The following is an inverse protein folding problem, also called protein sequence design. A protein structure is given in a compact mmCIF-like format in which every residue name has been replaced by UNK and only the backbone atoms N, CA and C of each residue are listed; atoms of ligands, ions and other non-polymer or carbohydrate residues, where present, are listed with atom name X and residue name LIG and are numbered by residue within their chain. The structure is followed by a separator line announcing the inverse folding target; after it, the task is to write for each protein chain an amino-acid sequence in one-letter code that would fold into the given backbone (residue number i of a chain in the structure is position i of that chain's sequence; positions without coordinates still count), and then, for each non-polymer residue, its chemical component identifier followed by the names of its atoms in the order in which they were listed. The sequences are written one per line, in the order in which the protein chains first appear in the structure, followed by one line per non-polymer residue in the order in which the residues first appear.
data_IF_937419288478
#
_entry.id   IF_937419288478
#
_cell.length_a   1.000
_cell.length_b   1.000
_cell.length_c   1.000
_cell.angle_alpha   90.00
_cell.angle_beta   90.00
_cell.angle_gamma   90.00
#
_symmetry.space_group_name_H-M   'P 1'
#
loop_
_entity.id
_entity.type
_entity.pdbx_description
1 polymer ?
#
# COMPACT_ATOMS: atom_id res chain seq x y z
N UNK A 1 -35.87 14.28 40.47
CA UNK A 1 -34.22 14.82 40.13
C UNK A 1 -33.93 13.55 40.19
N UNK A 2 -33.25 13.28 38.75
CA UNK A 2 -32.53 12.15 38.75
C UNK A 2 -32.18 12.34 37.34
N UNK A 3 -31.15 12.81 36.36
CA UNK A 3 -30.67 13.39 35.51
C UNK A 3 -28.79 13.15 35.66
N UNK A 4 -28.21 13.14 36.76
CA UNK A 4 -26.74 13.46 37.01
C UNK A 4 -26.13 12.22 36.35
N UNK A 5 -27.00 11.12 36.88
CA UNK A 5 -25.85 9.80 36.61
C UNK A 5 -25.25 9.15 35.41
N UNK A 6 -26.22 9.77 34.67
CA UNK A 6 -26.00 9.43 33.14
C UNK A 6 -24.91 9.95 32.33
N UNK A 7 -24.64 10.67 33.21
CA UNK A 7 -23.11 11.58 32.48
C UNK A 7 -21.54 10.98 32.88
N UNK A 8 -21.77 10.53 34.96
CA UNK A 8 -20.65 9.90 35.10
C UNK A 8 -20.46 8.92 34.10
N UNK A 9 -21.42 7.25 34.71
CA UNK A 9 -21.53 6.39 33.37
C UNK A 9 -20.87 6.69 31.88
N UNK A 10 -21.68 7.91 31.12
CA UNK A 10 -21.00 7.71 29.80
C UNK A 10 -19.70 8.08 29.63
N UNK A 11 -19.01 8.48 31.15
CA UNK A 11 -17.69 9.25 30.55
C UNK A 11 -16.91 8.33 31.14
N UNK A 12 -17.18 7.05 32.46
CA UNK A 12 -16.83 6.44 32.88
C UNK A 12 -16.88 4.79 31.44
N UNK A 13 -17.88 4.44 30.80
CA UNK A 13 -17.85 3.97 29.58
C UNK A 13 -16.91 4.17 28.77
N UNK A 14 -17.35 5.94 28.30
CA UNK A 14 -16.16 6.11 27.19
C UNK A 14 -14.53 6.34 27.96
N UNK A 15 -14.39 6.24 28.87
CA UNK A 15 -12.76 6.07 29.18
C UNK A 15 -12.88 4.24 29.52
N UNK A 16 -13.42 3.59 30.14
CA UNK A 16 -13.18 2.24 29.73
C UNK A 16 -13.40 1.57 28.15
N UNK A 17 -14.16 1.96 27.13
CA UNK A 17 -14.22 1.36 25.79
C UNK A 17 -12.45 2.52 25.42
N UNK A 18 -12.10 3.31 25.36
CA UNK A 18 -10.83 4.03 25.16
C UNK A 18 -9.79 3.05 25.57
N UNK A 19 -10.01 2.95 26.70
CA UNK A 19 -8.77 1.74 27.37
C UNK A 19 -8.95 0.33 26.75
N UNK A 20 -10.30 -0.34 26.65
CA UNK A 20 -10.47 -1.25 26.02
C UNK A 20 -9.97 -1.54 24.79
N UNK A 21 -10.15 -0.12 23.87
CA UNK A 21 -9.65 -0.31 22.44
C UNK A 21 -7.86 -0.10 22.35
N UNK A 22 -7.89 0.67 23.65
CA UNK A 22 -6.40 0.30 23.45
C UNK A 22 -5.29 -0.60 23.81
N UNK A 23 -5.90 -1.75 24.21
CA UNK A 23 -5.82 -2.54 25.14
C UNK A 23 -5.99 -4.14 24.07
N UNK A 24 -6.94 -3.59 23.49
CA UNK A 24 -7.38 -4.61 22.35
C UNK A 24 -6.14 -4.34 20.88
N UNK A 25 -6.14 -3.17 20.92
CA UNK A 25 -4.70 -2.84 19.96
C UNK A 25 -3.37 -3.28 20.46
N UNK A 26 -3.56 -3.64 21.17
CA UNK A 26 -2.06 -4.29 22.25
C UNK A 26 -2.42 -6.02 21.11
N UNK A 27 -3.68 -6.95 21.53
CA UNK A 27 -3.81 -8.23 21.17
C UNK A 27 -3.73 -8.10 19.62
N UNK A 28 -3.72 -7.95 18.63
CA UNK A 28 -3.46 -7.75 17.49
C UNK A 28 -1.65 -7.82 17.17
N UNK A 29 -1.04 -7.04 17.84
CA UNK A 29 0.20 -6.46 17.27
C UNK A 29 1.06 -7.87 18.35
N UNK A 30 0.53 -8.34 19.16
CA UNK A 30 1.33 -9.75 20.18
C UNK A 30 1.34 -11.01 19.65
N UNK A 31 1.00 -10.58 17.81
CA UNK A 31 1.16 -12.32 16.96
C UNK A 31 2.53 -12.34 16.54
N UNK A 32 3.31 -12.65 17.14
CA UNK A 32 4.84 -13.38 17.46
C UNK A 32 5.18 -13.75 15.91
N UNK A 33 4.96 -12.57 14.89
CA UNK A 33 5.58 -12.17 13.38
C UNK A 33 6.97 -11.24 12.92
N UNK A 34 8.17 -11.71 12.64
CA UNK A 34 9.31 -11.57 12.52
C UNK A 34 9.66 -9.96 11.93
N UNK A 35 8.49 -9.19 11.85
CA UNK A 35 8.34 -7.89 11.58
C UNK A 35 7.80 -6.83 12.76
N UNK A 36 6.56 -7.93 13.42
CA UNK A 36 6.53 -7.36 14.94
C UNK A 36 7.21 -6.79 16.09
N UNK A 37 8.64 -7.97 16.04
CA UNK A 37 9.85 -7.15 17.16
C UNK A 37 10.52 -5.88 16.33
N UNK A 38 10.45 -5.87 15.13
CA UNK A 38 11.58 -4.63 14.77
C UNK A 38 10.34 -3.38 15.04
N UNK A 39 11.60 -2.14 15.68
CA UNK A 39 11.22 -0.99 16.36
C UNK A 39 10.20 -0.33 14.83
N UNK A 40 8.95 0.41 15.42
CA UNK A 40 8.02 0.30 14.33
C UNK A 40 8.63 1.88 13.50
N UNK A 41 9.28 2.83 14.71
CA UNK A 41 10.09 3.94 13.59
C UNK A 41 11.21 3.65 12.49
N UNK A 42 12.12 2.49 12.83
CA UNK A 42 13.13 2.00 12.25
C UNK A 42 12.28 1.06 10.52
N UNK A 43 11.19 0.63 11.05
CA UNK A 43 10.67 -0.28 10.07
C UNK A 43 9.96 0.29 9.03
N UNK A 44 9.24 2.24 9.42
CA UNK A 44 8.94 2.80 8.51
C UNK A 44 9.45 3.43 7.79
N UNK A 45 10.85 4.05 8.40
CA UNK A 45 11.97 4.44 7.77
C UNK A 45 12.53 3.82 6.65
N UNK A 46 12.67 2.50 6.79
CA UNK A 46 13.41 1.30 5.75
C UNK A 46 12.08 1.11 4.52
N UNK A 47 11.06 1.04 5.28
CA UNK A 47 9.36 0.63 4.13
C UNK A 47 9.86 1.84 3.34
N UNK A 48 9.31 2.89 3.41
CA UNK A 48 9.16 4.39 2.71
C UNK A 48 10.37 4.34 2.29
N UNK A 49 12.06 4.30 2.59
CA UNK A 49 13.13 3.94 1.72
C UNK A 49 13.21 2.95 0.32
N UNK A 50 12.88 1.79 0.57
CA UNK A 50 12.22 1.20 -0.41
C UNK A 50 11.05 1.75 -1.31
N UNK A 51 9.98 1.71 -1.16
CA UNK A 51 8.59 2.77 -1.49
C UNK A 51 9.63 4.02 -2.66
N UNK A 52 10.63 4.75 -2.23
CA UNK A 52 11.34 5.77 -2.95
C UNK A 52 12.04 4.63 -3.78
N UNK A 53 13.00 4.05 -3.58
CA UNK A 53 13.67 3.23 -4.67
C UNK A 53 12.81 2.68 -5.78
N UNK A 54 11.91 2.15 -5.31
CA UNK A 54 10.82 1.51 -6.14
C UNK A 54 10.38 2.03 -7.78
N UNK A 55 10.26 3.88 -6.97
CA UNK A 55 10.23 5.11 -8.23
C UNK A 55 10.65 5.25 -8.73
N UNK A 56 12.17 4.89 -8.73
CA UNK A 56 13.63 5.19 -9.58
C UNK A 56 13.46 4.04 -10.42
N UNK A 57 13.60 2.80 -10.11
CA UNK A 57 13.56 1.50 -11.22
C UNK A 57 12.90 1.99 -12.12
N UNK A 58 13.23 1.51 -13.00
CA UNK A 58 13.02 1.02 -14.79
C UNK A 58 13.10 -0.23 -15.40
N UNK A 59 13.69 -0.33 -14.48
CA UNK A 59 14.05 -2.34 -14.45
C UNK A 59 12.73 -3.30 -13.98
N UNK A 60 11.88 -4.22 -15.27
CA UNK A 60 11.27 -4.98 -14.88
C UNK A 60 11.21 -6.12 -13.48
N UNK A 61 12.62 -6.54 -13.81
CA UNK A 61 13.92 -7.72 -13.00
C UNK A 61 13.65 -7.32 -11.35
N UNK A 62 14.33 -5.99 -11.83
CA UNK A 62 14.07 -5.48 -10.46
C UNK A 62 13.75 -5.37 -9.45
N UNK A 63 12.25 -4.81 -10.61
CA UNK A 63 10.78 -4.75 -9.19
C UNK A 63 10.13 -5.92 -9.14
N UNK A 64 10.74 -7.19 -10.06
CA UNK A 64 9.93 -8.31 -9.45
C UNK A 64 10.70 -8.91 -8.61
N UNK A 65 12.01 -9.09 -8.62
CA UNK A 65 12.99 -8.99 -7.05
C UNK A 65 12.30 -8.21 -5.80
N UNK A 66 12.35 -6.98 -5.76
CA UNK A 66 11.40 -6.65 -4.99
C UNK A 66 10.41 -6.43 -4.57
N UNK A 67 9.35 -7.30 -5.46
CA UNK A 67 8.29 -8.02 -5.14
C UNK A 67 8.11 -9.24 -4.04
N UNK A 68 9.07 -10.44 -4.87
CA UNK A 68 9.42 -11.18 -4.26
C UNK A 68 9.58 -10.92 -2.91
N UNK A 69 10.40 -10.04 -2.36
CA UNK A 69 11.34 -9.93 -1.52
C UNK A 69 10.35 -8.87 -0.45
N UNK A 70 9.01 -8.88 -0.59
CA UNK A 70 7.85 -8.26 -0.14
C UNK A 70 7.15 -9.76 0.24
N UNK A 71 6.28 -10.13 -0.81
CA UNK A 71 6.44 -11.94 -0.32
C UNK A 71 7.15 -12.51 0.49
N UNK A 72 8.45 -12.85 0.49
CA UNK A 72 8.97 -13.44 1.52
C UNK A 72 8.51 -12.54 2.88
N UNK A 73 8.87 -11.32 3.05
CA UNK A 73 8.51 -10.31 4.18
C UNK A 73 7.14 -11.27 4.88
N UNK A 74 6.40 -11.07 4.04
CA UNK A 74 4.97 -11.36 4.74
C UNK A 74 4.80 -12.79 4.94
N UNK A 75 5.32 -13.47 4.27
CA UNK A 75 5.61 -15.35 4.87
C UNK A 75 6.18 -15.24 6.10
N UNK A 76 7.89 -14.48 6.52
CA UNK A 76 8.32 -14.81 7.96
C UNK A 76 7.29 -13.57 8.85
N UNK A 77 6.49 -13.07 8.59
CA UNK A 77 5.39 -12.27 9.50
C UNK A 77 4.47 -12.86 9.57
N UNK A 78 4.47 -14.21 9.18
CA UNK A 78 3.50 -14.94 9.47
C UNK A 78 1.82 -14.35 8.93
N UNK A 79 1.73 -13.56 7.86
CA UNK A 79 0.77 -12.48 7.33
C UNK A 79 0.09 -13.62 6.63
N UNK A 80 -1.50 -13.72 6.43
CA UNK A 80 -1.97 -14.61 5.93
C UNK A 80 -2.03 -14.43 4.46
N UNK A 81 -0.92 -14.71 3.31
CA UNK A 81 -1.05 -14.72 2.07
C UNK A 81 -2.37 -14.29 1.34
N UNK A 82 -3.43 -15.39 1.47
CA UNK A 82 -4.09 -14.60 0.91
C UNK A 82 -4.88 -13.83 1.19
N UNK A 83 -5.16 -12.64 2.22
CA UNK A 83 -6.11 -11.86 2.21
C UNK A 83 -4.43 -10.56 2.16
N UNK A 84 -3.30 -10.91 1.70
CA UNK A 84 -2.83 -9.47 1.41
C UNK A 84 -2.97 -9.63 0.19
N UNK A 85 -2.70 -10.75 -0.88
CA UNK A 85 -3.01 -11.04 -2.03
C UNK A 85 -4.41 -10.53 -2.55
N UNK A 86 -5.61 -10.74 -1.95
CA UNK A 86 -6.52 -10.58 -2.62
C UNK A 86 -7.10 -9.18 -2.52
N UNK A 87 -6.10 -8.27 -0.87
CA UNK A 87 -6.09 -6.50 -1.21
C UNK A 87 -5.79 -6.02 -2.33
N UNK A 88 -4.29 -6.69 -2.68
CA UNK A 88 -3.53 -6.11 -3.36
C UNK A 88 -3.43 -6.12 -4.70
N UNK A 89 -4.10 -7.42 -5.28
CA UNK A 89 -3.95 -7.55 -6.57
C UNK A 89 -5.40 -7.62 -7.06
N UNK A 90 -6.79 -6.73 -6.50
CA UNK A 90 -7.87 -7.23 -7.21
C UNK A 90 -8.12 -5.51 -7.82
N UNK A 91 -8.09 -4.76 -6.52
CA UNK A 91 -8.52 -2.89 -6.42
C UNK A 91 -8.08 -2.50 -7.47
N UNK A 92 -6.37 -2.41 -7.12
CA UNK A 92 -5.53 -1.58 -7.15
C UNK A 92 -4.71 -1.69 -8.69
N UNK A 93 -4.49 -3.16 -9.16
CA UNK A 93 -3.72 -2.91 -10.40
C UNK A 93 -5.46 -2.67 -11.43
N UNK A 94 -6.64 -3.05 -11.30
CA UNK A 94 -7.32 -2.89 -12.06
C UNK A 94 -7.72 -1.69 -12.10
N UNK A 95 -7.43 -0.45 -11.31
CA UNK A 95 -7.23 1.03 -11.20
C UNK A 95 -6.35 1.16 -12.38
N UNK A 96 -4.62 0.93 -11.52
CA UNK A 96 -3.65 1.26 -12.42
C UNK A 96 -3.79 0.70 -13.96
N UNK A 97 -4.69 -0.21 -14.52
CA UNK A 97 -5.18 -0.48 -15.75
C UNK A 97 -5.27 0.24 -16.31
N UNK A 98 -6.57 1.18 -15.60
CA UNK A 98 -7.62 1.74 -16.71
C UNK A 98 -6.95 3.25 -16.20
N UNK A 99 -5.93 3.63 -15.57
CA UNK A 99 -5.36 5.18 -15.54
C UNK A 99 -4.19 4.94 -16.85
N UNK A 100 -3.56 3.53 -17.17
CA UNK A 100 -2.03 3.24 -17.80
C UNK A 100 -2.97 3.21 -19.61
N UNK A 101 -4.21 2.89 -19.51
CA UNK A 101 -4.75 2.29 -20.35
C UNK A 101 -4.67 3.75 -21.83
N UNK A 102 -4.85 5.26 -21.97
CA UNK A 102 -4.56 5.88 -22.71
C UNK A 102 -3.05 6.62 -22.85
N UNK A 103 -2.16 5.69 -22.03
CA UNK A 103 -0.94 5.31 -22.26
C UNK A 103 -0.20 4.36 -22.99
N UNK A 104 -1.33 3.58 -23.30
CA UNK A 104 -0.68 2.25 -24.27
C UNK A 104 -1.21 3.01 -25.25
N UNK A 105 -1.96 4.07 -25.79
CA UNK A 105 -2.08 4.15 -27.25
C UNK A 105 -1.27 5.50 -27.67
N UNK A 106 -0.90 4.71 -29.16
CA UNK A 106 -0.16 5.93 -29.93
C UNK A 106 -0.26 7.76 -29.14
N UNK A 107 -1.29 8.37 -28.84
CA UNK A 107 -2.06 9.62 -28.88
C UNK A 107 -0.95 10.45 -27.71
N UNK A 108 -0.46 9.34 -27.15
CA UNK A 108 0.81 9.93 -25.69
C UNK A 108 2.06 9.52 -26.05
N UNK A 109 2.26 8.78 -26.53
CA UNK A 109 3.62 7.55 -26.82
C UNK A 109 4.38 7.71 -28.39
N UNK A 110 4.69 8.04 -29.02
CA UNK A 110 5.27 7.69 -30.36
C UNK A 110 6.30 6.62 -30.47
N UNK A 111 5.71 5.53 -31.00
CA UNK A 111 7.13 4.50 -30.76
C UNK A 111 6.64 3.50 -31.88
N UNK A 112 7.16 2.36 -32.14
CA UNK A 112 6.98 1.22 -33.24
C UNK A 112 5.48 0.65 -32.81
N UNK A 113 4.49 0.65 -33.95
CA UNK A 113 3.80 -0.06 -34.24
C UNK A 113 3.22 -1.20 -34.16
N UNK A 114 2.84 -2.21 -32.68
CA UNK A 114 2.71 -3.82 -32.76
C UNK A 114 1.25 -4.15 -33.28
N UNK A 115 0.63 -3.37 -33.14
CA UNK A 115 -1.07 -3.68 -33.95
C UNK A 115 -1.42 -2.80 -33.87
N UNK A 116 -2.29 -2.66 -35.13
CA UNK A 116 -3.16 -1.36 -35.82
C UNK A 116 -4.40 -1.77 -35.55
N UNK A 117 -5.74 -1.17 -34.85
CA UNK A 117 -6.83 -1.31 -34.46
C UNK A 117 -7.03 -0.69 -35.31
N UNK A 118 -8.37 -0.33 -36.64
CA UNK A 118 -9.18 0.46 -37.27
C UNK A 118 -10.45 -0.04 -37.01
N UNK A 119 -11.12 1.03 -35.68
CA UNK A 119 -11.92 1.06 -35.10
C UNK A 119 -12.94 2.51 -35.19
N UNK A 120 -13.78 2.32 -36.37
CA UNK A 120 -14.56 3.55 -36.59
C UNK A 120 -13.93 5.00 -37.10
N UNK A 121 -13.10 4.57 -38.15
CA UNK A 121 -12.06 5.91 -38.35
C UNK A 121 -10.67 6.32 -37.46
N UNK A 122 -10.62 5.79 -36.39
CA UNK A 122 -9.70 6.32 -35.28
C UNK A 122 -8.61 4.80 -35.63
N UNK A 123 -7.46 5.95 -35.74
CA UNK A 123 -6.36 4.27 -36.04
C UNK A 123 -5.69 4.21 -34.57
N UNK A 124 -6.49 3.20 -33.56
CA UNK A 124 -5.54 2.66 -32.84
C UNK A 124 -4.14 2.42 -32.61
N UNK A 125 -3.49 2.72 -32.78
CA UNK A 125 -1.69 1.87 -32.43
C UNK A 125 -1.68 1.65 -31.45
N UNK A 126 -1.27 0.50 -31.04
CA UNK A 126 -0.82 -0.19 -29.62
C UNK A 126 1.03 -0.22 -29.97
N UNK A 127 1.63 0.65 -29.44
CA UNK A 127 3.01 0.68 -29.27
C UNK A 127 3.70 -0.45 -28.19
N UNK A 128 4.91 -0.86 -29.05
CA UNK A 128 5.84 -1.72 -28.03
C UNK A 128 6.40 -1.02 -27.08
N UNK A 129 6.57 0.14 -26.91
CA UNK A 129 7.32 1.08 -26.10
C UNK A 129 5.87 1.37 -24.59
N UNK A 130 4.61 1.79 -24.99
CA UNK A 130 3.78 1.65 -24.13
C UNK A 130 2.69 0.15 -23.58
N UNK A 131 3.26 -0.55 -24.42
CA UNK A 131 3.02 -1.47 -23.42
C UNK A 131 4.29 -1.91 -22.53
N UNK A 132 5.59 -1.86 -22.96
CA UNK A 132 6.75 -2.12 -21.51
C UNK A 132 6.19 -0.94 -20.92
N UNK A 133 5.97 0.55 -21.15
CA UNK A 133 5.83 1.05 -19.84
C UNK A 133 4.43 0.87 -18.80
N UNK A 134 3.07 0.61 -19.69
CA UNK A 134 2.19 0.01 -19.18
C UNK A 134 2.88 -1.59 -18.05
N UNK A 135 3.20 -2.03 -18.96
CA UNK A 135 3.71 -3.14 -17.56
C UNK A 135 4.77 -2.68 -16.46
N UNK A 136 5.74 -2.13 -16.63
CA UNK A 136 6.38 -1.37 -15.56
C UNK A 136 5.82 -0.66 -14.89
N UNK A 137 4.84 0.49 -15.34
CA UNK A 137 3.87 0.95 -14.31
C UNK A 137 3.00 0.16 -13.35
N UNK A 138 2.46 -0.82 -14.11
CA UNK A 138 1.37 -2.00 -12.94
C UNK A 138 2.46 -2.55 -12.37
N UNK A 139 3.78 -3.18 -12.04
CA UNK A 139 4.21 -3.90 -11.65
C UNK A 139 4.93 -2.94 -10.85
N UNK A 140 5.24 -1.89 -11.43
CA UNK A 140 5.58 -0.53 -9.98
C UNK A 140 4.84 0.27 -8.84
N UNK A 141 3.43 0.10 -9.27
CA UNK A 141 2.06 0.00 -8.41
C UNK A 141 2.36 -1.04 -7.81
N UNK A 142 1.82 -2.15 -8.50
CA UNK A 142 1.45 -3.61 -7.03
C UNK A 142 2.40 -3.49 -6.04
N UNK A 143 3.88 -3.24 -6.77
CA UNK A 143 4.82 -3.27 -5.57
C UNK A 143 4.77 -2.50 -4.41
N UNK A 144 4.91 -0.69 -4.40
CA UNK A 144 4.71 -0.16 -4.15
C UNK A 144 3.88 -0.42 -3.25
N UNK A 145 2.21 -0.59 -3.57
CA UNK A 145 1.27 -0.80 -3.16
C UNK A 145 1.22 -2.51 -1.68
N UNK A 146 1.82 -2.88 -2.63
CA UNK A 146 2.31 -4.26 -1.49
C UNK A 146 3.73 -3.58 -0.50
N UNK A 147 4.07 -2.99 -0.59
CA UNK A 147 4.97 -2.58 0.49
C UNK A 147 4.11 -1.49 1.58
N UNK A 148 3.18 -1.29 1.21
CA UNK A 148 2.47 -0.01 1.59
C UNK A 148 1.29 -0.49 2.53
N UNK A 149 0.68 -1.44 2.25
CA UNK A 149 -0.04 -2.40 2.81
C UNK A 149 0.88 -3.32 3.47
N UNK A 150 1.73 -4.03 3.31
CA UNK A 150 2.22 -4.41 4.52
C UNK A 150 2.77 -3.93 5.94
N UNK A 151 3.56 -2.57 5.64
CA UNK A 151 3.65 -1.69 6.55
C UNK A 151 2.42 -1.06 7.23
N UNK A 152 1.28 -0.93 6.82
CA UNK A 152 -0.32 -0.92 7.21
C UNK A 152 -0.33 -2.10 8.19
N UNK A 153 -0.49 -3.31 8.05
CA UNK A 153 -0.65 -4.26 8.93
C UNK A 153 0.10 -4.79 9.51
N UNK A 154 1.62 -4.60 9.48
CA UNK A 154 2.51 -5.26 10.61
C UNK A 154 3.05 -3.77 11.69
N UNK A 155 2.17 -2.36 11.47
CA UNK A 155 2.44 -1.60 12.25
C UNK A 155 1.44 -0.63 12.54
N UNK A 156 1.12 -0.56 14.12
CA UNK A 156 -0.18 0.13 14.76
C UNK A 156 -0.48 1.53 14.13
N UNK A 157 -1.59 1.98 14.04
CA UNK A 157 -1.91 3.13 13.42
C UNK A 157 -1.35 4.83 14.00
N UNK A 158 -1.20 4.01 15.87
CA UNK A 158 -0.86 5.37 16.31
C UNK A 158 0.77 5.24 16.39
N UNK A 159 1.45 3.79 16.08
CA UNK A 159 2.86 4.62 15.80
C UNK A 159 3.14 4.77 14.44
N UNK A 160 2.58 4.83 13.45
CA UNK A 160 3.07 5.21 12.11
C UNK A 160 2.41 6.77 12.36
N UNK A 161 1.47 7.02 13.06
CA UNK A 161 0.73 8.76 13.36
C UNK A 161 1.94 9.20 13.92
N UNK A 162 2.45 8.59 15.22
CA UNK A 162 3.99 9.01 15.85
C UNK A 162 4.71 8.85 15.07
N UNK A 163 5.46 8.18 13.90
CA UNK A 163 6.38 7.97 13.15
C UNK A 163 6.64 9.38 11.79
N UNK A 164 5.09 9.72 12.12
CA UNK A 164 4.94 10.91 10.82
C UNK A 164 5.79 12.03 12.08
N UNK A 165 5.12 11.85 12.88
CA UNK A 165 5.68 13.36 14.21
C UNK A 165 6.94 13.42 13.96
N UNK A 166 8.40 12.18 14.25
CA UNK A 166 9.80 12.49 13.80
C UNK A 166 10.14 13.52 12.43
N UNK A 167 8.84 12.79 11.51
CA UNK A 167 9.31 13.88 9.97
C UNK A 167 8.56 14.86 10.05
N UNK A 168 8.81 15.97 11.19
CA UNK A 168 8.30 17.41 11.59
C UNK A 168 6.62 17.51 10.67
N UNK A 169 5.61 16.20 10.25
CA UNK A 169 4.57 16.57 9.82
C UNK A 169 3.35 17.60 10.94
N UNK A 170 3.04 18.54 10.93
CA UNK A 170 2.34 19.03 12.40
C UNK A 170 0.83 18.36 12.62
N UNK A 171 0.29 17.93 13.24
CA UNK A 171 -1.04 17.94 13.37
C UNK A 171 -1.96 19.01 13.59
N UNK A 172 -3.43 18.70 12.37
CA UNK A 172 -4.50 19.51 12.43
C UNK A 172 -5.30 19.02 13.01
N UNK A 173 -5.32 17.39 14.09
CA UNK A 173 -6.52 16.95 14.36
C UNK A 173 -5.13 15.89 15.90
#
# INVERSE_FOLDING_TARGET
MAKNNNFIERSIMGVLSFLKESAFSDEYALKKGFLQSVDSRFKIGIFLFFIIQILFVKDIVILLGIYAISILLACFSRINLGFFLKRTWIFIPLFALFIVTPALFSIVTPGEALVIFKIAGFKLIITRQGLYGAALFITRVVTSVSFAVLLSITTRHFELLRALRIFKIPQVF
#
